data_IF_583992210582
#
_entry.id   IF_583992210582
#
_cell.length_a   1.000
_cell.length_b   1.000
_cell.length_c   1.000
_cell.angle_alpha   90.00
_cell.angle_beta   90.00
_cell.angle_gamma   90.00
#
_symmetry.space_group_name_H-M   'P 1'
#
loop_
_entity.id
_entity.type
_entity.pdbx_description
1 polymer ?
#
# COMPACT_ATOMS: atom_id res chain seq x y z
N UNK A 1 -2.02 20.50 8.28
CA UNK A 1 -2.25 19.17 9.27
C UNK A 1 -2.04 18.49 10.10
N UNK A 2 -2.73 18.07 10.90
CA UNK A 2 -2.91 16.90 12.32
C UNK A 2 -2.27 15.81 12.24
N UNK A 3 -0.98 15.83 12.92
CA UNK A 3 -0.07 14.20 12.94
C UNK A 3 -0.52 13.56 14.49
N UNK A 4 -1.08 12.11 14.07
CA UNK A 4 -1.39 11.51 15.02
C UNK A 4 -0.99 10.81 16.18
N UNK A 5 -0.62 11.34 16.79
CA UNK A 5 0.52 10.82 18.32
C UNK A 5 -0.28 9.90 19.11
N UNK A 6 -1.01 8.90 18.83
CA UNK A 6 -1.85 8.16 19.71
C UNK A 6 -1.21 7.22 19.99
N UNK A 7 -0.13 6.50 19.48
CA UNK A 7 0.23 5.55 19.86
C UNK A 7 1.26 6.25 20.97
N UNK A 8 1.97 7.38 21.07
CA UNK A 8 3.27 7.47 21.94
C UNK A 8 1.90 8.31 23.13
N UNK A 9 1.27 9.37 22.87
CA UNK A 9 0.35 9.92 23.62
C UNK A 9 -0.38 8.19 24.92
N UNK A 10 -0.04 7.28 24.17
CA UNK A 10 -0.63 5.39 25.42
C UNK A 10 0.64 4.81 25.50
N UNK A 11 2.01 5.31 24.96
CA UNK A 11 3.11 4.28 25.23
C UNK A 11 3.35 3.37 26.69
N UNK A 12 3.42 4.36 27.27
CA UNK A 12 3.62 3.64 28.99
C UNK A 12 2.43 2.25 29.21
N UNK A 13 1.53 2.45 28.55
CA UNK A 13 0.49 1.42 28.35
C UNK A 13 0.36 0.50 27.33
N UNK A 14 1.22 0.95 26.08
CA UNK A 14 1.19 -0.08 25.09
C UNK A 14 2.29 -1.05 25.14
N UNK A 15 3.39 -0.36 25.69
CA UNK A 15 4.39 -1.02 25.95
C UNK A 15 5.05 -2.66 26.36
N UNK A 16 3.15 -2.66 27.37
CA UNK A 16 3.21 -4.10 28.21
C UNK A 16 2.29 -4.95 27.43
N UNK A 17 2.15 -4.61 26.49
CA UNK A 17 0.76 -5.43 25.79
C UNK A 17 1.48 -6.04 24.53
N UNK A 18 1.51 -6.90 23.93
CA UNK A 18 1.66 -7.89 23.12
C UNK A 18 0.70 -7.24 21.80
N UNK A 19 1.58 -7.46 20.88
CA UNK A 19 0.92 -7.01 19.58
C UNK A 19 -0.25 -7.42 18.85
N UNK A 20 -0.62 -8.69 19.14
CA UNK A 20 -1.76 -9.33 19.26
C UNK A 20 -3.36 -8.71 20.18
N UNK A 21 -2.53 -8.65 20.80
CA UNK A 21 -4.24 -7.91 22.20
C UNK A 21 -3.94 -5.75 21.89
N UNK A 22 -3.60 -5.55 21.15
CA UNK A 22 -3.22 -4.02 20.33
C UNK A 22 -4.42 -3.95 19.45
N UNK A 23 -5.43 -3.47 19.72
CA UNK A 23 -6.39 -2.96 18.07
C UNK A 23 -5.43 -2.01 17.65
N UNK A 24 -5.17 -2.42 16.82
CA UNK A 24 -4.85 -1.59 15.28
C UNK A 24 -5.06 -0.85 14.32
N UNK A 25 -5.64 0.21 14.27
CA UNK A 25 -6.23 0.59 12.96
C UNK A 25 -5.78 0.86 11.70
N UNK A 26 -6.40 -0.48 10.87
CA UNK A 26 -5.75 -0.85 9.57
C UNK A 26 -6.85 0.07 8.49
N UNK A 27 -5.94 -0.65 7.09
CA UNK A 27 -6.26 -0.21 5.65
C UNK A 27 -6.25 -1.36 4.59
N UNK A 28 -7.22 -1.97 4.29
CA UNK A 28 -7.48 -2.77 3.17
C UNK A 28 -6.76 -2.23 1.81
N UNK A 29 -5.53 -2.89 1.27
CA UNK A 29 -5.20 -2.69 0.13
C UNK A 29 -4.46 -1.32 0.35
N UNK A 30 -3.32 -1.07 0.70
CA UNK A 30 -3.24 0.52 1.84
C UNK A 30 -2.70 1.00 0.86
N UNK A 31 -1.92 0.51 -0.32
CA UNK A 31 -1.37 1.51 -1.52
C UNK A 31 -1.78 1.39 -2.91
N UNK A 32 -3.60 1.19 -2.62
CA UNK A 32 -4.05 1.19 -4.25
C UNK A 32 -5.07 2.73 -3.60
N UNK A 33 -4.31 3.97 -3.91
CA UNK A 33 -4.94 5.12 -3.86
C UNK A 33 -4.87 5.63 -5.36
N UNK A 34 -4.35 4.96 -5.92
CA UNK A 34 -4.11 5.24 -7.69
C UNK A 34 -3.72 4.40 -8.63
N UNK A 35 -4.18 4.55 -9.76
CA UNK A 35 -4.03 3.37 -10.68
C UNK A 35 -2.83 4.10 -11.32
N UNK A 36 -1.42 2.50 -11.82
CA UNK A 36 -1.03 3.19 -12.71
C UNK A 36 -0.68 2.07 -13.75
N UNK A 37 -0.70 2.87 -15.00
CA UNK A 37 -1.26 2.13 -16.08
C UNK A 37 0.38 0.97 -16.26
N UNK A 38 1.00 0.64 -15.61
CA UNK A 38 2.23 0.65 -15.60
C UNK A 38 2.68 -1.18 -15.88
N UNK A 39 1.46 -2.31 -16.07
CA UNK A 39 1.00 -3.44 -15.74
C UNK A 39 0.14 -4.18 -15.82
N UNK A 40 -0.17 -4.61 -17.02
CA UNK A 40 -1.54 -5.32 -17.55
C UNK A 40 -0.70 -6.78 -17.78
N UNK A 41 -1.35 -7.80 -17.43
CA UNK A 41 -1.47 -9.23 -18.29
C UNK A 41 -1.85 -9.09 -19.63
N UNK A 42 -1.44 -8.87 -20.46
CA UNK A 42 -1.64 -8.69 -21.94
C UNK A 42 -2.53 -10.27 -22.29
N UNK A 43 -2.12 -11.19 -21.28
CA UNK A 43 -2.41 -12.45 -21.95
C UNK A 43 -4.28 -12.98 -21.54
N UNK A 44 -5.05 -11.24 -20.44
CA UNK A 44 -6.79 -11.89 -20.35
C UNK A 44 -7.05 -10.59 -20.49
N UNK A 45 -8.37 -11.02 -21.65
CA UNK A 45 -8.73 -10.04 -22.53
C UNK A 45 -9.87 -9.71 -21.54
N UNK A 46 -10.12 -9.92 -20.08
CA UNK A 46 -10.68 -9.12 -18.86
C UNK A 46 -9.89 -8.34 -18.63
N UNK A 47 -8.19 -8.45 -18.55
CA UNK A 47 -8.03 -7.03 -17.93
C UNK A 47 -7.49 -5.98 -18.93
N UNK A 48 -7.53 -6.32 -20.15
CA UNK A 48 -7.56 -5.62 -21.39
C UNK A 48 -8.67 -4.59 -20.98
N UNK A 49 -9.94 -5.12 -21.00
CA UNK A 49 -11.19 -4.63 -20.70
C UNK A 49 -11.33 -3.81 -20.00
N UNK A 50 -10.82 -4.07 -18.54
CA UNK A 50 -11.15 -3.25 -17.56
C UNK A 50 -10.19 -2.12 -17.38
N UNK A 51 -8.73 -2.53 -17.82
CA UNK A 51 -7.97 -1.36 -18.23
C UNK A 51 -8.46 -0.23 -19.00
N UNK A 52 -9.20 -0.87 -20.04
CA UNK A 52 -10.10 0.49 -20.71
C UNK A 52 -11.06 1.06 -20.31
N UNK A 53 -12.06 0.35 -19.65
CA UNK A 53 -12.94 0.69 -18.51
C UNK A 53 -12.56 1.63 -17.14
N UNK A 54 -11.28 1.47 -16.95
CA UNK A 54 -10.74 2.31 -15.80
C UNK A 54 -10.36 4.06 -16.55
N UNK A 55 -10.36 3.87 -17.97
CA UNK A 55 -10.18 5.27 -18.86
C UNK A 55 -11.46 5.70 -19.25
N UNK A 56 -12.49 4.76 -19.33
CA UNK A 56 -13.66 5.76 -20.01
C UNK A 56 -14.92 5.58 -19.15
N UNK A 57 -14.65 4.84 -18.22
CA UNK A 57 -16.00 5.07 -17.05
C UNK A 57 -15.04 5.15 -15.91
N UNK A 58 -14.29 5.94 -15.34
CA UNK A 58 -13.60 5.72 -13.92
C UNK A 58 -14.57 5.78 -12.70
N UNK A 59 -15.70 6.41 -13.18
CA UNK A 59 -16.53 6.41 -11.78
C UNK A 59 -17.14 4.85 -11.34
N UNK A 60 -17.44 4.20 -12.15
CA UNK A 60 -17.70 2.58 -11.83
C UNK A 60 -16.71 1.78 -11.61
N UNK A 61 -15.68 1.86 -12.50
CA UNK A 61 -14.38 1.06 -12.04
C UNK A 61 -13.29 1.91 -11.08
N UNK A 62 -13.26 2.72 -10.83
CA UNK A 62 -12.13 3.34 -9.90
C UNK A 62 -12.45 3.26 -8.24
N UNK A 63 -13.78 3.11 -8.10
CA UNK A 63 -14.05 2.46 -6.25
C UNK A 63 -13.70 1.40 -6.36
N UNK A 64 -13.47 0.42 -7.34
CA UNK A 64 -13.26 -0.85 -7.50
C UNK A 64 -11.80 -1.60 -7.15
N UNK A 65 -11.13 -0.36 -7.80
CA UNK A 65 -9.67 -0.90 -7.85
C UNK A 65 -9.02 -0.10 -6.88
N UNK A 66 -8.98 1.37 -6.71
CA UNK A 66 -8.72 2.32 -5.47
C UNK A 66 -9.63 1.94 -4.44
N UNK A 67 -9.04 1.14 -3.35
CA UNK A 67 -9.63 1.17 -2.18
C UNK A 67 -8.98 2.32 -1.30
N UNK A 68 -8.37 3.04 -1.66
CA UNK A 68 -7.64 4.38 -0.45
C UNK A 68 -8.18 5.74 -1.40
N UNK A 69 -8.66 6.34 -0.70
CA UNK A 69 -8.35 7.75 -0.82
C UNK A 69 -7.29 8.68 -0.95
N UNK A 70 -6.40 8.36 -0.20
CA UNK A 70 -5.26 8.65 0.47
C UNK A 70 -3.80 8.02 -0.02
N UNK A 71 -2.47 8.45 -0.31
CA UNK A 71 -1.77 8.09 -0.44
C UNK A 71 -1.07 7.19 1.41
N UNK A 72 -0.08 6.22 1.83
CA UNK A 72 0.57 5.65 2.71
C UNK A 72 0.90 6.47 3.50
N UNK A 73 1.85 7.78 3.23
CA UNK A 73 2.28 8.35 4.32
C UNK A 73 0.75 9.05 5.14
N UNK A 74 -0.06 9.56 4.51
CA UNK A 74 -0.93 10.58 4.41
C UNK A 74 -2.16 9.39 5.50
N UNK A 75 -1.70 8.17 5.49
CA UNK A 75 -2.39 7.18 6.33
C UNK A 75 -2.08 7.30 7.60
N UNK A 76 -0.77 7.11 7.65
CA UNK A 76 0.02 7.08 9.12
C UNK A 76 -0.34 8.18 9.60
N UNK A 77 -0.07 9.06 9.12
CA UNK A 77 -0.29 10.72 9.67
C UNK A 77 -1.41 10.98 10.23
N UNK A 78 -3.10 10.07 9.98
CA UNK A 78 -3.71 9.69 10.81
C UNK A 78 -4.24 8.81 11.35
N UNK A 79 -3.00 7.94 11.54
CA UNK A 79 -2.98 6.77 12.75
C UNK A 79 -3.01 5.49 12.75
N UNK A 80 -3.07 5.28 11.01
CA UNK A 80 -3.28 3.87 10.53
C UNK A 80 -1.92 3.47 11.30
N UNK A 81 -1.93 2.26 11.67
CA UNK A 81 -0.73 1.48 11.83
C UNK A 81 -0.61 -0.44 11.36
N UNK A 82 -1.59 -0.34 10.50
CA UNK A 82 -1.95 -1.88 10.07
C UNK A 82 -1.97 -1.48 8.32
N UNK A 83 -0.63 -1.62 7.37
CA UNK A 83 -0.98 -1.91 6.48
C UNK A 83 -1.15 -3.10 5.50
N UNK A 84 -2.22 -3.38 5.28
CA UNK A 84 -2.30 -4.60 3.75
C UNK A 84 -1.68 -4.29 2.45
N UNK A 85 -0.70 -4.87 1.83
CA UNK A 85 0.46 -4.56 1.03
C UNK A 85 -0.02 -6.00 -0.24
N UNK A 86 -0.45 -5.93 -1.30
CA UNK A 86 -0.39 -6.84 -2.12
C UNK A 86 1.03 -6.68 -3.11
N UNK A 87 1.51 -7.35 -2.92
CA UNK A 87 2.45 -7.41 -4.37
C UNK A 87 2.36 -8.11 -5.48
N UNK A 88 2.83 -8.23 -6.54
CA UNK A 88 2.98 -8.84 -7.78
C UNK A 88 4.43 -8.28 -8.11
N UNK A 89 5.14 -9.12 -8.99
CA UNK A 89 6.24 -9.15 -9.84
C UNK A 89 6.11 -8.74 -11.02
N UNK A 90 6.96 -8.28 -11.48
CA UNK A 90 6.85 -7.88 -13.03
C UNK A 90 8.26 -8.00 -13.51
N UNK A 91 8.67 -8.61 -14.51
CA UNK A 91 9.34 -9.11 -15.42
C UNK A 91 10.20 -7.74 -15.89
N UNK A 92 11.23 -7.70 -16.11
CA UNK A 92 12.50 -6.27 -16.35
C UNK A 92 11.54 -6.63 -18.05
N UNK A 93 12.03 -5.30 -18.48
CA UNK A 93 11.86 -5.01 -19.70
C UNK A 93 13.57 -4.96 -20.24
N UNK A 94 13.68 -6.28 -20.99
CA UNK A 94 14.65 -6.57 -21.85
C UNK A 94 15.52 -7.82 -21.05
N UNK A 95 16.77 -8.23 -21.75
CA UNK A 95 17.57 -8.93 -20.68
C UNK A 95 18.54 -8.76 -20.14
N UNK A 96 18.34 -7.63 -19.86
CA UNK A 96 19.24 -6.78 -18.25
C UNK A 96 18.49 -6.03 -17.40
N UNK A 97 17.18 -6.00 -17.41
CA UNK A 97 16.21 -5.33 -16.59
C UNK A 97 15.86 -6.48 -15.38
N UNK A 98 16.14 -5.42 -14.04
CA UNK A 98 15.59 -6.60 -12.70
C UNK A 98 14.32 -6.64 -13.21
N UNK A 99 13.81 -7.78 -12.34
CA UNK A 99 12.39 -7.94 -12.45
C UNK A 99 11.84 -6.43 -11.13
N UNK A 100 11.34 -6.15 -11.17
CA UNK A 100 10.13 -4.83 -10.30
C UNK A 100 9.18 -5.56 -9.45
N UNK A 101 9.07 -4.98 -8.27
CA UNK A 101 7.76 -5.14 -6.84
C UNK A 101 6.82 -4.08 -7.44
N UNK A 102 5.33 -4.59 -7.65
CA UNK A 102 4.39 -3.65 -7.88
C UNK A 102 3.49 -4.05 -6.31
N UNK A 103 2.86 -2.94 -6.17
CA UNK A 103 1.61 -2.91 -5.07
C UNK A 103 0.20 -2.80 -6.42
N UNK A 104 -0.63 -4.03 -5.90
CA UNK A 104 -1.44 -4.71 -7.03
C UNK A 104 -2.75 -4.68 -6.22
N UNK A 105 -4.08 -4.23 -6.81
CA UNK A 105 -5.43 -4.64 -6.46
C UNK A 105 -5.89 -5.08 -8.30
N UNK A 106 -5.95 -6.47 -8.30
CA UNK A 106 -6.11 -6.95 -9.96
C UNK A 106 -5.38 -6.25 -11.08
N UNK A 107 -5.14 -4.86 -10.79
CA UNK A 107 -4.24 -4.19 -11.45
C UNK A 107 -2.72 -3.27 -11.41
N UNK A 108 -1.52 -3.32 -11.58
CA UNK A 108 -0.50 -2.41 -10.74
C UNK A 108 -1.60 -1.11 -10.20
N UNK A 109 -0.38 -0.40 -9.06
CA UNK A 109 -1.20 0.28 -8.37
C UNK A 109 0.23 1.60 -8.50
N UNK A 110 1.11 1.27 -7.74
CA UNK A 110 2.19 1.90 -7.22
C UNK A 110 3.28 0.68 -7.14
N UNK A 111 4.94 1.57 -7.35
CA UNK A 111 5.73 0.71 -7.16
C UNK A 111 6.11 0.26 -5.86
N UNK A 112 6.34 -0.74 -4.80
CA UNK A 112 7.03 -1.26 -3.46
C UNK A 112 7.93 -0.20 -3.23
N UNK A 113 8.61 0.42 -3.81
CA UNK A 113 9.43 1.15 -3.20
C UNK A 113 8.95 2.37 -3.20
N UNK A 114 8.08 3.19 -3.83
CA UNK A 114 7.49 4.25 -3.58
C UNK A 114 6.64 4.13 -1.91
N UNK A 115 5.96 2.80 -1.59
CA UNK A 115 5.71 2.70 -0.46
C UNK A 115 6.38 2.55 0.80
N UNK A 116 7.64 2.10 0.30
CA UNK A 116 8.64 2.30 1.78
C UNK A 116 9.29 3.50 1.71
N UNK A 117 9.15 3.93 0.69
CA UNK A 117 10.00 5.83 1.08
C UNK A 117 8.89 6.36 1.81
N UNK A 118 7.70 5.95 1.15
CA UNK A 118 6.58 7.10 2.29
C UNK A 118 6.55 6.69 3.79
N UNK A 119 6.74 5.25 3.91
CA UNK A 119 7.18 4.44 5.48
C UNK A 119 8.41 5.19 5.85
N UNK A 120 9.15 5.16 5.05
CA UNK A 120 10.39 5.66 5.84
C UNK A 120 10.52 7.16 6.38
N UNK A 121 9.84 7.64 5.06
CA UNK A 121 9.50 9.59 5.28
C UNK A 121 8.75 9.94 6.60
N UNK A 122 8.12 8.96 6.86
CA UNK A 122 6.70 8.91 8.61
C UNK A 122 7.68 8.86 9.23
N UNK A 123 8.65 7.50 9.64
CA UNK A 123 9.57 7.47 10.88
C UNK A 123 10.70 8.45 10.92
N UNK A 124 10.83 8.86 10.05
CA UNK A 124 11.44 10.08 9.99
C UNK A 124 10.97 11.31 11.12
N UNK A 125 9.77 11.39 10.63
CA UNK A 125 9.22 12.50 11.43
C UNK A 125 8.89 11.70 12.71
N UNK A 126 8.61 10.44 13.45
CA UNK A 126 7.79 10.35 14.30
C UNK A 126 9.92 9.44 15.00
N UNK A 127 10.87 9.49 14.81
CA UNK A 127 12.33 8.71 14.92
C UNK A 127 12.48 9.43 16.77
N UNK A 128 12.00 10.42 16.92
CA UNK A 128 12.31 10.54 18.54
C UNK A 128 11.13 9.73 19.34
N UNK A 129 10.34 9.29 19.04
CA UNK A 129 9.29 8.54 19.51
C UNK A 129 9.19 7.00 19.52
N UNK A 130 10.31 6.33 20.79
CA UNK A 130 10.78 5.54 21.37
C UNK A 130 10.10 4.15 21.02
N UNK A 131 8.75 4.05 21.26
CA UNK A 131 7.47 3.12 21.35
C UNK A 131 6.76 3.23 19.61
N UNK A 132 7.13 3.20 18.28
CA UNK A 132 6.21 3.32 17.48
C UNK A 132 5.90 1.87 16.86
N UNK A 133 4.68 1.46 16.63
CA UNK A 133 5.08 0.00 16.30
C UNK A 133 5.36 0.47 14.56
N UNK A 134 6.46 -0.46 14.06
CA UNK A 134 6.65 -0.66 12.78
C UNK A 134 5.78 -1.43 12.27
N UNK A 135 4.89 -1.12 11.53
CA UNK A 135 4.24 -1.70 10.37
C UNK A 135 4.02 -2.72 10.06
N UNK A 136 2.75 -3.50 10.27
CA UNK A 136 2.40 -5.17 10.11
C UNK A 136 2.23 -4.98 8.19
N UNK A 137 2.79 -5.76 7.29
CA UNK A 137 2.65 -5.51 6.09
C UNK A 137 2.48 -7.14 5.91
N UNK A 138 0.95 -7.12 5.33
CA UNK A 138 0.64 -8.23 4.94
C UNK A 138 1.10 -8.39 3.70
N UNK A 139 1.97 -9.44 3.21
CA UNK A 139 2.08 -9.33 1.76
C UNK A 139 1.55 -10.63 0.90
N UNK A 140 0.67 -10.35 0.21
CA UNK A 140 0.27 -11.27 -0.94
C UNK A 140 1.25 -11.29 -1.88
N UNK A 141 1.52 -12.51 -2.76
CA UNK A 141 1.56 -12.74 -3.96
C UNK A 141 0.68 -13.28 -4.70
N UNK A 142 0.84 -12.44 -5.97
CA UNK A 142 -0.64 -12.48 -7.09
C UNK A 142 0.50 -12.84 -8.16
N UNK A 143 -0.24 -14.05 -8.46
CA UNK A 143 0.61 -14.75 -9.51
C UNK A 143 -0.34 -14.36 -11.03
N UNK A 144 -0.23 -12.90 -11.29
CA UNK A 144 -0.39 -12.53 -12.33
C UNK A 144 1.06 -11.97 -12.86
N UNK A 145 0.96 -12.10 -13.92
CA UNK A 145 2.30 -11.66 -14.70
C UNK A 145 2.09 -10.69 -15.38
N UNK A 146 2.37 -9.56 -14.68
CA UNK A 146 2.86 -8.49 -15.21
C UNK A 146 3.92 -8.98 -16.07
#
# INVERSE_FOLDING_TARGET
MHKSTWQFDHAACLQSIPLNLILLPGTHNSGCCQIEPVCFSWEDLADVLLAWATKVVPCLVGPWVCTQGAKVYKQLMHGIRFLDIRVSLAPGQGACSSSMFYVSHTFACTEVEDIFQQVRSHNKVFASFPAFLHLFVHVHRIDKQC
#
